data_IF_560018449539
#
_entry.id   IF_560018449539
#
_cell.length_a   1.000
_cell.length_b   1.000
_cell.length_c   1.000
_cell.angle_alpha   90.00
_cell.angle_beta   90.00
_cell.angle_gamma   90.00
#
_symmetry.space_group_name_H-M   'P 1'
#
loop_
_entity.id
_entity.type
_entity.pdbx_description
1 polymer ?
#
# COMPACT_ATOMS: atom_id res chain seq x y z
N UNK A 1 -14.61 -5.25 -9.17
CA UNK A 1 -13.07 -5.27 -10.39
C UNK A 1 -11.80 -5.03 -9.56
N UNK A 2 -10.86 -5.56 -9.96
CA UNK A 2 -9.47 -5.62 -9.48
C UNK A 2 -8.39 -5.11 -10.06
N UNK A 3 -7.70 -3.95 -10.03
CA UNK A 3 -6.65 -3.59 -11.30
C UNK A 3 -5.28 -3.81 -10.31
N UNK A 4 -4.55 -4.70 -11.10
CA UNK A 4 -3.11 -4.48 -9.82
C UNK A 4 -2.91 -6.40 -9.86
N UNK A 5 -1.68 -6.07 -9.46
CA UNK A 5 -1.59 -7.95 -9.09
C UNK A 5 -0.54 -7.99 -7.34
N UNK A 6 -0.21 -6.66 -7.17
CA UNK A 6 0.41 -6.84 -5.79
C UNK A 6 -0.15 -7.31 -4.67
N UNK A 7 0.28 -6.95 -3.56
CA UNK A 7 -0.19 -7.17 -2.29
C UNK A 7 -1.30 -6.89 -2.06
N UNK A 8 -1.99 -5.37 -1.91
CA UNK A 8 -3.30 -5.40 -1.82
C UNK A 8 -4.11 -5.75 -2.82
N UNK A 9 -3.79 -5.61 -4.35
CA UNK A 9 -4.67 -6.83 -5.48
C UNK A 9 -4.75 -7.68 -4.67
N UNK A 10 -3.96 -8.57 -4.22
CA UNK A 10 -4.41 -10.21 -3.81
C UNK A 10 -5.40 -10.60 -2.30
N UNK A 11 -4.67 -9.08 -1.67
CA UNK A 11 -6.35 -9.09 -0.23
C UNK A 11 -7.26 -8.91 -0.67
N UNK A 12 -7.77 -8.32 -1.26
CA UNK A 12 -9.20 -7.96 -1.57
C UNK A 12 -9.46 -8.92 -3.05
N UNK A 13 -8.66 -9.92 -3.57
CA UNK A 13 -9.33 -10.79 -4.63
C UNK A 13 -10.66 -11.72 -4.57
N UNK A 14 -10.33 -12.14 -3.35
CA UNK A 14 -11.27 -13.12 -2.68
C UNK A 14 -12.81 -12.68 -3.04
N UNK A 15 -12.88 -11.69 -2.55
CA UNK A 15 -14.10 -11.14 -1.99
C UNK A 15 -14.47 -10.00 -3.21
N UNK A 16 -13.78 -9.43 -3.52
CA UNK A 16 -14.14 -8.13 -4.82
C UNK A 16 -13.70 -8.66 -6.17
N UNK A 17 -13.09 -9.46 -6.57
CA UNK A 17 -12.77 -9.69 -7.69
C UNK A 17 -14.24 -10.00 -9.04
N UNK A 18 -15.25 -10.41 -7.94
CA UNK A 18 -16.91 -10.70 -8.80
C UNK A 18 -17.70 -9.45 -8.56
N UNK A 19 -17.39 -8.65 -8.13
CA UNK A 19 -18.06 -7.25 -7.83
C UNK A 19 -17.93 -6.04 -8.60
N UNK A 20 -18.96 -6.03 -9.39
CA UNK A 20 -19.19 -4.88 -10.48
C UNK A 20 -19.38 -3.63 -9.62
N UNK A 21 -20.07 -3.72 -8.65
CA UNK A 21 -20.44 -2.17 -8.14
C UNK A 21 -19.72 -1.71 -7.40
N UNK A 22 -18.08 -2.17 -7.42
CA UNK A 22 -16.59 -2.10 -6.36
C UNK A 22 -15.29 -2.15 -7.50
N UNK A 23 -14.76 -0.95 -7.64
CA UNK A 23 -13.51 -1.32 -8.68
C UNK A 23 -12.22 -0.71 -7.76
N UNK A 24 -11.56 -1.58 -7.54
CA UNK A 24 -9.86 -1.86 -6.60
C UNK A 24 -9.24 -0.92 -7.09
N UNK A 25 -8.42 -0.11 -7.44
CA UNK A 25 -7.46 0.16 -7.85
C UNK A 25 -6.20 0.01 -7.04
N UNK A 26 -5.20 -1.27 -7.13
CA UNK A 26 -4.30 -1.60 -6.24
C UNK A 26 -2.86 -1.67 -7.36
N UNK A 27 -2.99 -0.64 -8.43
CA UNK A 27 -2.10 -0.77 -9.21
C UNK A 27 -0.42 0.64 -9.07
N UNK A 28 -1.04 0.98 -8.19
CA UNK A 28 -0.36 2.47 -8.34
C UNK A 28 1.29 2.50 -7.44
N UNK A 29 2.03 3.18 -8.16
CA UNK A 29 3.74 3.22 -7.31
C UNK A 29 3.80 2.99 -5.84
N UNK A 30 4.60 2.00 -5.63
CA UNK A 30 4.25 1.39 -4.14
C UNK A 30 5.59 2.09 -3.62
N UNK A 31 6.86 2.22 -4.38
CA UNK A 31 8.17 3.21 -3.69
C UNK A 31 7.86 4.02 -3.47
N UNK A 32 7.79 4.47 -2.27
CA UNK A 32 8.22 6.07 -1.41
C UNK A 32 9.37 6.39 -2.24
N UNK A 33 10.41 5.82 -2.49
CA UNK A 33 11.48 6.51 -2.94
C UNK A 33 11.52 6.66 -3.99
N UNK A 34 10.32 6.78 -5.17
CA UNK A 34 10.75 6.81 -6.61
C UNK A 34 10.39 7.85 -6.73
N UNK A 35 11.13 8.32 -8.42
CA UNK A 35 11.34 10.03 -8.62
C UNK A 35 11.12 9.78 -10.30
N UNK A 36 10.55 9.09 -10.96
CA UNK A 36 10.75 8.14 -11.95
C UNK A 36 9.52 8.99 -12.62
N UNK A 37 9.60 9.84 -13.98
CA UNK A 37 8.52 10.46 -14.47
C UNK A 37 7.83 9.10 -15.03
N UNK A 38 8.27 8.78 -15.70
CA UNK A 38 7.58 7.49 -16.33
C UNK A 38 6.71 6.25 -15.37
N UNK A 39 7.28 5.87 -14.40
CA UNK A 39 6.34 5.46 -13.46
C UNK A 39 4.96 6.37 -13.22
N UNK A 40 5.49 7.47 -12.86
CA UNK A 40 4.26 7.88 -12.57
C UNK A 40 3.24 8.87 -13.56
N UNK A 41 3.78 9.13 -14.70
CA UNK A 41 2.70 9.11 -15.88
C UNK A 41 2.28 7.14 -16.60
N UNK A 42 3.01 6.32 -16.42
CA UNK A 42 2.03 5.33 -16.33
C UNK A 42 0.89 4.58 -15.46
N UNK A 43 1.40 5.10 -14.01
CA UNK A 43 0.16 4.96 -13.05
C UNK A 43 -1.40 5.94 -13.43
N UNK A 44 -0.99 7.03 -14.04
CA UNK A 44 -1.94 8.37 -14.24
C UNK A 44 -2.64 7.58 -15.51
N UNK A 45 -2.02 7.51 -16.42
CA UNK A 45 -2.83 6.99 -17.47
C UNK A 45 -3.42 6.03 -16.85
N UNK A 46 -2.91 4.68 -16.41
CA UNK A 46 -3.61 3.31 -15.93
C UNK A 46 -4.99 3.69 -14.81
N UNK A 47 -4.60 4.88 -14.46
CA UNK A 47 -5.67 5.29 -13.03
C UNK A 47 -6.76 5.85 -14.25
N UNK A 48 -6.91 6.46 -14.98
CA UNK A 48 -7.75 7.14 -16.09
C UNK A 48 -8.86 6.26 -16.02
N UNK A 49 -8.01 5.42 -17.18
CA UNK A 49 -8.40 4.48 -17.94
C UNK A 49 -9.35 3.32 -17.02
N UNK A 50 -8.61 3.57 -16.25
CA UNK A 50 -9.38 2.17 -15.02
C UNK A 50 -10.36 2.59 -14.30
N UNK A 51 -10.93 3.91 -14.18
CA UNK A 51 -12.03 4.95 -13.73
C UNK A 51 -13.34 4.76 -15.12
N UNK A 52 -12.49 5.24 -16.04
CA UNK A 52 -13.51 5.23 -17.53
C UNK A 52 -13.96 3.70 -17.13
N UNK A 53 -13.39 2.44 -17.06
CA UNK A 53 -14.14 1.27 -17.57
C UNK A 53 -14.69 0.79 -16.29
N UNK A 54 -14.62 0.84 -15.08
CA UNK A 54 -15.35 1.06 -13.77
C UNK A 54 -16.66 1.72 -14.05
N UNK A 55 -16.74 2.52 -14.96
CA UNK A 55 -17.84 3.49 -15.16
C UNK A 55 -18.74 4.10 -13.90
N UNK A 56 -19.33 5.06 -14.25
CA UNK A 56 -19.99 5.88 -12.95
C UNK A 56 -20.40 5.49 -11.92
N UNK A 57 -21.16 4.11 -11.80
CA UNK A 57 -22.25 3.75 -10.48
C UNK A 57 -21.45 3.16 -9.97
N UNK A 58 -20.30 2.43 -10.21
CA UNK A 58 -19.22 1.66 -9.36
C UNK A 58 -18.15 2.62 -8.16
N UNK A 59 -18.49 1.96 -6.86
CA UNK A 59 -17.32 3.33 -5.94
C UNK A 59 -16.04 2.67 -6.23
N UNK A 60 -15.34 3.72 -6.89
CA UNK A 60 -13.99 3.38 -7.63
C UNK A 60 -12.90 3.75 -6.00
N UNK A 61 -12.34 2.85 -5.72
CA UNK A 61 -11.60 2.69 -4.76
C UNK A 61 -9.86 2.70 -4.98
N UNK A 62 -8.85 3.93 -4.43
CA UNK A 62 -7.79 4.25 -4.51
C UNK A 62 -6.91 3.83 -3.12
N UNK A 63 -5.47 3.47 -3.57
CA UNK A 63 -4.96 3.37 -2.12
C UNK A 63 -3.84 4.40 -2.19
N UNK A 64 -3.63 5.75 -1.89
CA UNK A 64 -2.86 6.67 -0.84
C UNK A 64 -2.20 6.86 -0.40
N UNK A 65 -1.20 7.55 0.18
CA UNK A 65 -0.49 6.98 1.32
C UNK A 65 -0.28 8.53 2.76
N UNK A 66 -0.40 7.76 4.15
CA UNK A 66 -0.43 8.26 5.29
C UNK A 66 0.86 9.24 5.39
N UNK A 67 1.74 9.22 4.27
CA UNK A 67 3.19 9.97 4.60
C UNK A 67 2.63 11.63 3.34
N UNK A 68 1.50 11.82 3.59
CA UNK A 68 1.09 13.16 2.85
C UNK A 68 0.77 13.94 4.54
N UNK A 69 0.89 13.41 5.55
CA UNK A 69 0.73 14.23 6.67
C UNK A 69 2.46 14.41 7.52
N UNK A 70 3.33 13.85 6.95
CA UNK A 70 4.73 13.54 7.39
C UNK A 70 5.20 14.90 6.81
N UNK A 71 5.70 15.67 7.87
CA UNK A 71 6.81 17.28 7.11
C UNK A 71 7.52 16.75 6.25
N UNK A 72 8.33 15.99 6.54
CA UNK A 72 8.93 15.87 5.79
C UNK A 72 9.51 14.88 4.53
N UNK A 73 8.24 14.25 4.48
CA UNK A 73 7.97 13.70 2.91
C UNK A 73 7.04 14.29 2.33
N UNK A 74 5.94 15.22 2.93
CA UNK A 74 5.22 15.48 2.34
C UNK A 74 5.29 15.85 0.89
N UNK A 75 6.56 16.91 0.85
CA UNK A 75 7.38 17.74 -0.56
C UNK A 75 8.13 16.45 -1.52
N UNK A 76 7.91 15.56 -0.88
CA UNK A 76 9.25 14.17 -2.34
C UNK A 76 7.84 14.05 -3.05
N UNK A 77 8.81 13.70 -4.45
CA UNK A 77 7.73 13.44 -5.75
C UNK A 77 6.78 12.57 -5.52
N UNK A 78 6.96 11.47 -5.01
CA UNK A 78 6.37 10.00 -4.66
C UNK A 78 5.23 10.74 -3.81
N UNK A 79 5.15 11.65 -2.86
CA UNK A 79 4.03 11.67 -1.96
C UNK A 79 3.07 12.83 -3.34
N UNK A 80 3.61 13.76 -3.60
CA UNK A 80 2.89 14.86 -4.52
C UNK A 80 2.10 13.94 -5.76
N UNK A 81 3.20 12.71 -6.55
CA UNK A 81 2.34 12.09 -7.49
C UNK A 81 1.13 11.64 -6.21
N UNK A 82 1.14 10.67 -5.15
CA UNK A 82 -0.35 10.17 -4.99
C UNK A 82 -1.69 11.04 -4.57
N UNK A 83 -0.66 12.65 -4.13
CA UNK A 83 -2.08 13.79 -3.60
C UNK A 83 -2.54 13.70 -5.46
N UNK A 84 -1.88 13.91 -6.08
CA UNK A 84 -2.35 14.37 -8.16
C UNK A 84 -3.04 13.17 -8.19
N UNK A 85 -3.31 11.78 -8.22
CA UNK A 85 -3.76 10.62 -8.19
C UNK A 85 -5.20 10.75 -7.51
N UNK A 86 -4.97 10.85 -6.04
CA UNK A 86 -5.97 11.67 -5.30
C UNK A 86 -6.95 12.64 -5.71
N UNK A 87 -6.44 13.06 -6.25
CA UNK A 87 -7.08 14.57 -6.83
C UNK A 87 -7.87 13.92 -8.03
N UNK A 88 -7.46 13.03 -9.38
CA UNK A 88 -8.06 12.75 -10.11
C UNK A 88 -9.30 11.63 -9.90
N UNK A 89 -8.76 10.69 -8.70
CA UNK A 89 -9.86 9.90 -7.90
C UNK A 89 -10.94 10.27 -7.70
N UNK A 90 -10.87 11.97 -6.94
CA UNK A 90 -12.43 12.52 -6.47
C UNK A 90 -13.16 13.21 -7.27
N UNK A 91 -12.38 13.28 -8.46
CA UNK A 91 -13.66 13.83 -9.56
C UNK A 91 -14.84 12.72 -10.29
N UNK A 92 -14.21 11.42 -9.22
CA UNK A 92 -15.24 10.15 -10.10
C UNK A 92 -16.82 10.51 -8.67
N UNK A 93 -17.63 10.28 -9.51
CA UNK A 93 -19.54 10.31 -8.70
C UNK A 93 -19.08 9.45 -7.37
N UNK A 94 -18.67 8.32 -7.48
CA UNK A 94 -18.64 7.51 -6.17
C UNK A 94 -17.30 7.22 -6.00
N UNK A 95 -16.28 7.23 -5.04
CA UNK A 95 -14.93 7.03 -4.58
C UNK A 95 -14.76 6.91 -3.22
N UNK A 96 -13.59 6.36 -3.06
CA UNK A 96 -12.91 6.01 -1.65
C UNK A 96 -11.45 6.61 -2.25
N UNK A 97 -10.79 7.09 -1.31
CA UNK A 97 -9.23 7.64 -1.13
C UNK A 97 -8.94 6.24 0.56
N UNK A 98 -8.54 5.15 0.58
CA UNK A 98 -7.72 4.72 1.47
C UNK A 98 -6.35 5.05 1.74
N UNK A 99 -5.67 6.11 2.67
CA UNK A 99 -4.38 6.33 2.49
C UNK A 99 -3.79 4.95 3.68
N UNK A 100 -2.43 4.66 3.39
CA UNK A 100 -2.15 3.82 4.17
C UNK A 100 -0.63 3.74 4.39
N UNK A 101 -0.33 3.44 5.51
CA UNK A 101 1.42 3.59 6.23
C UNK A 101 1.97 2.44 5.66
N UNK A 102 3.24 2.05 6.16
CA UNK A 102 3.73 0.59 5.66
C UNK A 102 2.95 -0.75 5.95
N UNK A 103 2.41 -0.92 4.73
CA UNK A 103 1.95 -2.15 4.72
C UNK A 103 2.69 -3.44 4.48
N UNK A 104 2.60 -4.35 6.09
CA UNK A 104 3.10 -5.62 5.92
C UNK A 104 2.47 -6.61 5.26
N UNK A 105 2.95 -7.55 4.88
CA UNK A 105 2.25 -9.46 4.08
C UNK A 105 3.71 -9.63 3.24
N UNK A 106 3.05 -10.70 2.71
CA UNK A 106 4.00 -11.79 1.91
C UNK A 106 4.19 -11.36 0.46
N UNK A 107 4.84 -10.16 0.00
CA UNK A 107 5.33 -10.07 -0.99
C UNK A 107 6.41 -10.19 -2.14
N UNK A 108 6.75 -10.34 -3.24
CA UNK A 108 8.27 -10.27 -3.80
C UNK A 108 8.62 -9.01 -4.12
N UNK A 109 7.62 -7.77 -3.68
CA UNK A 109 8.07 -5.84 -3.62
C UNK A 109 9.61 -5.89 -3.04
N UNK A 110 10.44 -5.18 -3.47
CA UNK A 110 11.62 -5.35 -2.74
C UNK A 110 11.57 -3.95 -1.87
N UNK A 111 10.74 -3.36 -2.52
CA UNK A 111 10.47 -1.76 -2.11
C UNK A 111 10.00 -1.33 -0.78
N UNK A 112 9.10 -2.33 -0.36
CA UNK A 112 8.82 -2.61 1.17
C UNK A 112 10.04 -2.67 2.23
N UNK A 113 9.28 -2.02 3.03
CA UNK A 113 10.58 -1.57 4.59
C UNK A 113 10.55 -2.59 4.90
N UNK A 114 9.80 -3.80 5.37
CA UNK A 114 10.49 -4.79 5.55
C UNK A 114 11.12 -6.16 4.61
N UNK A 115 10.90 -5.89 3.61
CA UNK A 115 11.64 -6.50 2.32
C UNK A 115 13.10 -6.43 1.74
N UNK A 116 13.09 -5.19 1.97
CA UNK A 116 14.53 -4.03 2.31
C UNK A 116 14.95 -4.30 3.78
N UNK A 117 14.66 -4.72 4.49
CA UNK A 117 15.62 -4.46 5.58
C UNK A 117 15.69 -6.19 5.89
N UNK A 118 14.74 -6.97 5.36
CA UNK A 118 15.33 -8.48 5.32
C UNK A 118 16.34 -8.70 4.14
N UNK A 119 16.12 -8.27 3.19
CA UNK A 119 17.26 -8.38 1.75
C UNK A 119 18.58 -7.75 2.56
N UNK A 120 18.86 -6.95 3.65
CA UNK A 120 19.75 -6.55 3.83
C UNK A 120 20.72 -7.11 4.81
N UNK A 121 19.39 -7.88 5.89
CA UNK A 121 19.98 -8.54 7.28
C UNK A 121 20.60 -10.47 6.76
N UNK A 122 19.54 -10.47 5.70
CA UNK A 122 20.13 -11.97 5.61
C UNK A 122 21.07 -12.32 4.46
N UNK A 123 21.52 -11.30 3.82
CA UNK A 123 23.29 -10.82 3.55
C UNK A 123 24.10 -9.91 3.75
N UNK A 124 23.87 -10.42 5.14
CA UNK A 124 24.90 -9.11 5.48
C UNK A 124 25.31 -8.12 5.72
N UNK A 125 24.66 -7.47 4.62
CA UNK A 125 24.85 -6.14 4.00
C UNK A 125 24.21 -4.81 5.01
N UNK A 126 25.28 -4.05 4.91
CA UNK A 126 25.30 -2.43 5.99
C UNK A 126 24.49 -1.49 5.48
N UNK A 127 23.32 -1.52 6.28
CA UNK A 127 22.37 -0.25 5.99
C UNK A 127 22.31 0.58 6.75
N UNK A 128 22.12 2.00 6.62
CA UNK A 128 21.73 3.35 7.10
C UNK A 128 20.62 3.01 8.52
N UNK A 129 20.42 3.34 9.66
CA UNK A 129 19.42 3.18 10.42
C UNK A 129 19.14 4.37 10.97
N UNK A 130 18.19 5.03 11.18
CA UNK A 130 18.06 6.24 11.47
C UNK A 130 17.36 5.92 12.83
N UNK A 131 17.86 6.21 13.74
CA UNK A 131 17.68 5.56 15.22
C UNK A 131 16.51 6.27 15.93
N UNK A 132 15.98 7.53 15.49
CA UNK A 132 15.10 7.99 16.21
C UNK A 132 13.44 8.03 15.18
N UNK A 133 14.05 7.05 14.14
CA UNK A 133 12.67 7.49 13.02
C UNK A 133 11.97 6.74 13.57
N UNK A 134 10.18 6.94 13.66
CA UNK A 134 9.41 5.69 13.85
C UNK A 134 8.43 5.62 12.37
N UNK A 135 8.07 4.00 12.39
CA UNK A 135 7.22 3.42 11.80
C UNK A 135 6.06 3.41 11.69
N UNK A 136 4.97 3.57 11.49
CA UNK A 136 3.45 3.15 11.26
C UNK A 136 3.10 1.49 10.66
N UNK A 137 3.09 0.63 10.94
CA UNK A 137 3.61 -0.43 10.11
C UNK A 137 1.80 -1.16 10.46
N UNK A 138 0.93 -2.03 9.38
CA UNK A 138 -0.29 -2.42 9.90
C UNK A 138 0.12 -3.40 8.90
N UNK A 139 -0.90 -4.88 8.98
CA UNK A 139 -0.55 -5.89 8.07
C UNK A 139 -2.02 -5.72 6.98
N UNK A 140 -1.45 -6.66 6.20
CA UNK A 140 -2.20 -6.56 4.54
C UNK A 140 -3.89 -7.12 5.19
N UNK A 141 -3.77 -8.21 5.84
CA UNK A 141 -5.23 -8.70 6.30
C UNK A 141 -6.09 -7.56 7.77
N UNK A 142 -5.52 -7.01 8.34
CA UNK A 142 -5.86 -5.64 8.93
C UNK A 142 -6.26 -4.35 7.83
N UNK A 143 -5.66 -4.33 6.88
CA UNK A 143 -6.52 -3.61 5.75
C UNK A 143 -7.29 -3.92 5.65
N UNK A 144 -7.30 -5.29 4.80
CA UNK A 144 -8.48 -5.73 4.14
C UNK A 144 -9.79 -5.63 5.39
N UNK A 145 -9.33 -5.86 6.56
CA UNK A 145 -10.74 -6.34 7.38
C UNK A 145 -11.21 -4.74 8.02
N UNK A 146 -10.24 -3.21 7.90
CA UNK A 146 -10.81 -2.26 7.87
C UNK A 146 -11.19 -1.77 6.96
N UNK A 147 -10.77 -2.04 5.21
CA UNK A 147 -11.25 -1.58 4.46
C UNK A 147 -13.07 -2.12 4.03
N UNK A 148 -13.05 -3.06 4.01
CA UNK A 148 -14.12 -4.05 4.26
C UNK A 148 -15.05 -3.36 4.58
N UNK A 149 -15.30 -3.23 6.25
CA UNK A 149 -16.31 -2.16 6.95
C UNK A 149 -15.99 -0.74 6.77
N UNK A 150 -15.13 0.15 6.18
CA UNK A 150 -15.28 1.61 5.54
C UNK A 150 -16.31 1.06 3.77
N UNK A 151 -16.57 0.53 3.38
CA UNK A 151 -17.20 -0.33 2.12
C UNK A 151 -18.64 -0.25 2.66
N UNK A 152 -18.63 -0.91 3.43
CA UNK A 152 -19.95 -1.42 3.75
C UNK A 152 -21.19 0.13 4.67
N UNK A 153 -20.09 0.86 4.58
CA UNK A 153 -20.76 2.51 5.69
C UNK A 153 -20.93 3.57 4.22
N UNK A 154 -21.63 3.60 3.98
CA UNK A 154 -22.61 4.52 2.92
C UNK A 154 -21.96 6.16 3.62
N UNK A 155 -21.87 6.56 4.49
CA UNK A 155 -21.80 7.78 5.39
C UNK A 155 -20.36 8.24 4.66
N UNK A 156 -19.37 7.13 4.44
CA UNK A 156 -18.28 7.21 3.97
C UNK A 156 -18.07 7.29 3.10
N UNK A 157 -18.84 6.99 1.73
CA UNK A 157 -18.58 7.40 0.40
C UNK A 157 -17.97 8.98 0.23
N UNK A 158 -17.55 9.12 -0.99
CA UNK A 158 -16.51 10.32 -1.80
C UNK A 158 -15.72 11.15 -0.28
N UNK A 159 -15.25 10.51 0.31
CA UNK A 159 -14.17 10.68 1.47
C UNK A 159 -12.87 9.74 1.11
N UNK A 160 -11.95 10.31 1.85
CA UNK A 160 -10.51 9.48 2.41
C UNK A 160 -10.45 9.37 3.64
N UNK A 161 -10.00 8.12 4.05
CA UNK A 161 -9.25 7.65 5.52
C UNK A 161 -8.43 7.18 5.51
N UNK A 162 -8.31 7.34 6.94
CA UNK A 162 -6.72 6.78 6.98
C UNK A 162 -6.41 5.55 7.79
N UNK A 163 -6.16 4.20 7.13
CA UNK A 163 -6.19 3.58 7.40
C UNK A 163 -4.38 3.15 7.95
N UNK A 164 -4.29 3.25 10.08
CA UNK A 164 -3.32 2.77 10.11
C UNK A 164 -3.45 2.17 11.11
N UNK A 165 -2.15 1.16 12.37
CA UNK A 165 -2.19 0.85 13.03
C UNK A 165 -2.34 2.49 14.33
N UNK A 166 -2.55 1.92 15.70
CA UNK A 166 -2.75 3.00 16.86
C UNK A 166 -1.41 2.79 17.24
N UNK A 167 -0.44 2.04 16.51
CA UNK A 167 0.84 2.59 17.33
C UNK A 167 1.87 2.59 16.14
N UNK A 168 2.73 3.44 16.31
CA UNK A 168 4.27 3.49 16.01
C UNK A 168 5.43 3.10 16.49
N UNK A 169 6.42 1.96 15.59
CA UNK A 169 7.12 1.71 16.16
C UNK A 169 8.82 2.19 16.42
N UNK A 170 9.57 2.87 17.01
CA UNK A 170 11.10 2.93 16.49
C UNK A 170 11.45 1.62 15.84
N UNK A 171 12.33 2.68 14.44
CA UNK A 171 12.94 1.66 13.50
C UNK A 171 13.89 1.12 14.69
N UNK A 172 14.58 1.06 15.59
CA UNK A 172 15.57 0.00 16.65
C UNK A 172 15.04 -1.29 16.28
N UNK A 173 13.33 -1.01 16.72
CA UNK A 173 12.67 -2.33 17.34
C UNK A 173 12.21 -3.07 16.31
N UNK A 174 11.69 -2.30 14.86
CA UNK A 174 11.53 -3.05 13.81
C UNK A 174 12.95 -3.92 13.25
N UNK A 175 14.04 -3.07 13.28
CA UNK A 175 15.06 -4.01 12.80
C UNK A 175 15.72 -5.18 13.87
N UNK A 176 15.10 -5.73 15.45
CA UNK A 176 15.77 -6.33 16.01
C UNK A 176 14.68 -7.73 15.96
N UNK A 177 13.23 -7.25 15.61
CA UNK A 177 12.28 -7.83 15.48
C UNK A 177 12.52 -8.80 13.85
N UNK A 178 12.80 -7.61 12.72
CA UNK A 178 13.25 -8.29 11.53
C UNK A 178 14.46 -9.59 12.00
N UNK A 179 15.59 -9.28 12.55
CA UNK A 179 17.01 -9.80 12.35
C UNK A 179 16.01 -11.55 13.73
N UNK A 180 15.19 -10.98 14.75
CA UNK A 180 14.55 -12.50 15.63
C UNK A 180 13.89 -13.56 14.56
N UNK A 181 12.93 -12.25 13.42
CA UNK A 181 12.41 -13.43 12.48
C UNK A 181 12.83 -14.25 11.48
N UNK A 182 13.92 -13.64 11.33
CA UNK A 182 15.06 -14.45 9.85
C UNK A 182 14.71 -15.99 10.07
N UNK A 183 15.08 -16.65 10.82
CA UNK A 183 14.26 -18.45 10.87
C UNK A 183 13.41 -18.67 10.65
N UNK A 184 12.47 -18.05 11.30
CA UNK A 184 11.21 -18.75 11.39
C UNK A 184 9.92 -18.32 10.18
N UNK A 185 9.80 -17.21 9.75
CA UNK A 185 9.34 -16.65 8.93
C UNK A 185 9.78 -16.44 7.55
N UNK A 186 11.18 -16.63 7.26
CA UNK A 186 11.76 -17.09 6.08
C UNK A 186 11.16 -18.46 5.81
N UNK A 187 11.89 -19.42 5.81
CA UNK A 187 11.00 -20.68 6.23
C UNK A 187 10.14 -20.99 5.45
N UNK A 188 8.76 -20.30 6.32
CA UNK A 188 7.60 -19.77 5.88
C UNK A 188 7.04 -19.55 4.49
N UNK A 189 7.87 -18.54 4.20
CA UNK A 189 7.39 -17.74 3.29
C UNK A 189 8.38 -18.15 1.99
N UNK A 190 9.79 -18.94 2.14
CA UNK A 190 10.24 -19.03 0.80
C UNK A 190 9.37 -20.80 0.73
N UNK A 191 9.20 -21.53 1.90
CA UNK A 191 8.03 -22.82 1.34
C UNK A 191 6.78 -22.46 0.58
N UNK A 192 6.13 -21.15 0.58
CA UNK A 192 4.77 -21.06 0.22
C UNK A 192 4.73 -20.39 -0.81
N UNK A 193 5.92 -19.73 -1.06
CA UNK A 193 6.16 -19.10 -2.61
C UNK A 193 7.29 -19.40 -3.81
N UNK A 194 8.31 -20.29 -3.09
CA UNK A 194 9.27 -20.73 -3.99
C UNK A 194 9.30 -21.89 -3.82
N UNK A 195 8.78 -23.08 -3.90
CA UNK A 195 8.67 -24.42 -3.72
C UNK A 195 9.58 -25.07 -3.21
N UNK A 196 10.94 -24.84 -2.58
CA UNK A 196 11.86 -25.46 -1.93
C UNK A 196 12.08 -25.95 -0.90
#
# INVERSE_FOLDING_TARGET
MIIGSGLLARAFASEYSHRDDICIYAAGVSNSNCTDANEFARERQRLITSMEQAGRDATFVYFGTCSVADPEARDTPYVRHKLAMEHLVSRHPRYLILRLPQVAGITPNPHTLLNYLYARISRSESFTLWRNARRNIIDVEDVFAIAREVLNDASLRNTTVNIASPVNYPMTDIVKASIQFDEGYLNRVIRKYYGR
#
